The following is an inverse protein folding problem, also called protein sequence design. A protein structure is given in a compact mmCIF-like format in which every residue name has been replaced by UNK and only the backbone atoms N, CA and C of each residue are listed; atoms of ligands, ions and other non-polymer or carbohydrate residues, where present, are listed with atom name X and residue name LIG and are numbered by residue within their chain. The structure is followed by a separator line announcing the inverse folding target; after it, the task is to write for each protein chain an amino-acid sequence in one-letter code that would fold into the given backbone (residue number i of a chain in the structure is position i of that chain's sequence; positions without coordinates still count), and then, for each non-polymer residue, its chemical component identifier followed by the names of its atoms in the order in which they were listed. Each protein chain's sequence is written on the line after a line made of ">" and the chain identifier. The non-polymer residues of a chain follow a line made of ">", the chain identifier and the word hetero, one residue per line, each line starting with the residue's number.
data_IF_154364878498
#
_entry.id   IF_154364878498
#
_cell.length_a   1.000
_cell.length_b   1.000
_cell.length_c   1.000
_cell.angle_alpha   90.00
_cell.angle_beta   90.00
_cell.angle_gamma   90.00
#
_symmetry.space_group_name_H-M   'P 1'
#
loop_
_entity.id
_entity.type
_entity.pdbx_description
1 polymer ?
#
# COMPACT_ATOMS: atom_id res chain seq x y z
N UNK A 1 4.55 -18.94 -13.37
CA UNK A 1 5.49 -17.61 -13.71
C UNK A 1 5.48 -16.97 -12.44
N UNK A 2 6.36 -16.82 -11.53
CA UNK A 2 6.44 -16.28 -10.19
C UNK A 2 6.07 -14.60 -9.92
N UNK A 3 4.82 -13.94 -10.04
CA UNK A 3 4.22 -12.61 -10.23
C UNK A 3 5.35 -11.85 -9.70
N UNK A 4 6.73 -11.33 -9.37
CA UNK A 4 7.67 -10.18 -9.11
C UNK A 4 6.56 -9.20 -8.09
N UNK A 5 6.16 -9.32 -6.49
CA UNK A 5 5.51 -8.30 -5.91
C UNK A 5 6.30 -6.81 -6.27
N UNK A 6 5.32 -5.73 -5.84
CA UNK A 6 5.57 -4.87 -6.70
C UNK A 6 4.60 -3.91 -5.34
N UNK A 7 5.45 -3.05 -4.59
CA UNK A 7 4.96 -1.81 -4.03
C UNK A 7 3.73 -0.90 -4.82
N UNK A 8 2.77 -0.76 -4.06
CA UNK A 8 1.24 0.03 -4.15
C UNK A 8 1.59 1.34 -4.52
N UNK A 9 2.61 1.57 -3.20
CA UNK A 9 3.29 3.21 -2.98
C UNK A 9 3.72 3.76 -4.05
N UNK A 10 5.01 3.18 -4.51
CA UNK A 10 6.37 3.23 -4.99
C UNK A 10 6.00 2.94 -6.44
N UNK A 11 5.45 1.69 -6.99
CA UNK A 11 5.27 0.96 -7.99
C UNK A 11 6.73 0.21 -8.04
N UNK A 12 7.40 -0.18 -7.48
CA UNK A 12 9.07 -0.57 -7.44
C UNK A 12 9.05 -2.13 -6.55
N UNK A 13 9.76 -2.97 -7.38
CA UNK A 13 9.76 -4.65 -6.84
C UNK A 13 10.27 -4.64 -5.62
N UNK A 14 9.50 -5.49 -4.65
CA UNK A 14 9.98 -5.80 -3.43
C UNK A 14 10.51 -6.91 -3.62
N UNK A 15 12.01 -6.67 -2.76
CA UNK A 15 13.14 -7.41 -2.86
C UNK A 15 13.54 -8.29 -1.54
N UNK A 16 13.31 -7.28 0.13
CA UNK A 16 13.93 -7.74 0.68
C UNK A 16 12.56 -7.70 1.87
N UNK A 17 10.86 -7.77 1.60
CA UNK A 17 9.66 -7.98 1.98
C UNK A 17 9.22 -6.80 2.23
N UNK A 18 7.77 -6.61 3.12
CA UNK A 18 7.17 -5.29 3.00
C UNK A 18 5.56 -5.83 3.95
N UNK A 19 5.06 -5.26 4.23
CA UNK A 19 3.92 -4.59 4.50
C UNK A 19 2.38 -5.17 4.05
N UNK A 20 2.04 -6.35 4.23
CA UNK A 20 0.74 -6.61 3.37
C UNK A 20 -0.70 -6.50 4.10
N UNK A 21 -1.75 -5.77 3.40
CA UNK A 21 -2.45 -5.18 4.14
C UNK A 21 -3.80 -5.68 3.02
N UNK A 22 -4.80 -6.56 3.51
CA UNK A 22 -5.47 -6.71 2.63
C UNK A 22 -4.91 -7.36 1.32
N UNK A 23 -5.49 -6.71 -0.20
CA UNK A 23 -4.47 -6.85 -1.33
C UNK A 23 -3.46 -5.83 -1.58
N UNK A 24 -2.82 -5.22 -0.68
CA UNK A 24 -2.06 -4.00 -0.98
C UNK A 24 -0.93 -4.95 -0.31
N UNK A 25 0.75 -4.27 -1.02
CA UNK A 25 1.84 -4.32 -0.88
C UNK A 25 3.08 -3.31 -0.72
N UNK A 26 2.99 -3.18 0.50
CA UNK A 26 4.29 -2.02 0.87
C UNK A 26 5.41 -2.43 1.41
N UNK A 27 6.36 -1.88 0.47
CA UNK A 27 7.96 -2.00 0.53
C UNK A 27 8.08 -1.20 1.83
N UNK A 28 9.36 -1.91 2.34
CA UNK A 28 9.95 -1.42 3.89
C UNK A 28 10.17 0.35 3.57
N UNK A 29 10.40 0.75 3.06
CA UNK A 29 11.15 1.63 2.43
C UNK A 29 10.09 2.96 2.41
N UNK A 30 8.84 2.53 1.77
CA UNK A 30 7.57 2.89 1.80
C UNK A 30 6.75 3.22 3.50
N UNK A 31 6.43 1.82 4.03
CA UNK A 31 6.31 1.95 4.93
C UNK A 31 7.42 2.95 6.14
N UNK A 32 8.32 2.43 5.93
CA UNK A 32 8.85 3.52 6.83
C UNK A 32 9.48 5.12 6.70
N UNK A 33 8.75 5.04 5.37
CA UNK A 33 9.13 6.80 5.15
C UNK A 33 7.28 7.40 5.66
N UNK A 34 6.26 6.61 5.53
CA UNK A 34 4.71 6.20 5.90
C UNK A 34 4.77 6.82 7.62
N UNK A 35 5.70 5.63 8.09
CA UNK A 35 5.75 5.58 9.61
C UNK A 35 6.28 6.86 10.47
N UNK A 36 6.79 7.54 9.54
CA UNK A 36 7.92 8.66 10.39
C UNK A 36 7.26 10.15 9.55
N UNK A 37 6.31 10.42 8.70
CA UNK A 37 5.77 11.22 7.64
C UNK A 37 5.43 12.52 9.38
N UNK A 38 5.40 13.45 8.92
CA UNK A 38 5.26 14.67 9.90
C UNK A 38 4.68 15.88 9.15
N UNK A 39 3.47 16.83 9.23
CA UNK A 39 3.13 17.30 8.39
C UNK A 39 3.93 18.74 8.34
N UNK A 40 5.21 18.61 8.90
CA UNK A 40 6.16 19.71 8.21
C UNK A 40 6.70 18.94 7.31
N UNK A 41 6.65 18.30 7.34
CA UNK A 41 7.59 17.02 5.64
C UNK A 41 6.97 18.16 4.24
N UNK A 42 8.01 18.21 3.83
CA UNK A 42 7.91 18.60 2.21
C UNK A 42 6.81 17.83 1.49
N UNK A 43 7.04 16.49 1.45
CA UNK A 43 6.15 15.65 0.70
C UNK A 43 5.11 15.25 1.49
N UNK A 44 4.71 15.59 2.62
CA UNK A 44 3.39 15.30 3.52
C UNK A 44 2.23 15.18 2.68
N UNK A 45 1.68 16.08 1.94
CA UNK A 45 0.60 16.33 1.00
C UNK A 45 0.74 14.81 0.11
N UNK A 46 1.68 15.08 -0.40
CA UNK A 46 2.18 13.75 -1.32
C UNK A 46 1.61 12.08 -1.06
N UNK A 47 2.58 12.03 0.17
CA UNK A 47 1.88 10.77 1.38
C UNK A 47 0.64 10.68 1.55
N UNK A 48 0.35 11.36 2.04
CA UNK A 48 -1.51 12.13 2.41
C UNK A 48 -2.38 11.22 1.30
N UNK A 49 -2.07 11.68 -0.24
CA UNK A 49 -2.63 11.30 -1.28
C UNK A 49 -2.45 9.75 -1.71
N UNK A 50 -1.17 9.40 -1.26
CA UNK A 50 -0.93 7.91 -1.78
C UNK A 50 -1.90 6.70 -0.33
N UNK A 51 -1.79 7.40 0.87
CA UNK A 51 -2.46 6.83 2.27
C UNK A 51 -4.20 7.18 1.51
N UNK A 52 -4.61 7.88 1.57
CA UNK A 52 -5.96 8.24 0.57
C UNK A 52 -6.29 7.57 -0.29
N UNK A 53 -5.82 6.79 -1.39
CA UNK A 53 -5.62 5.94 -2.21
C UNK A 53 -5.72 4.47 -1.79
N UNK A 54 -4.79 4.21 -0.72
CA UNK A 54 -4.77 3.29 0.12
C UNK A 54 -5.85 2.59 1.00
N UNK A 55 -6.48 3.39 1.53
CA UNK A 55 -7.77 3.46 1.91
C UNK A 55 -8.82 2.91 1.53
N UNK A 56 -8.94 3.56 0.06
CA UNK A 56 -10.29 4.07 -0.93
C UNK A 56 -10.35 2.28 -1.42
N UNK A 57 -8.35 1.86 -1.83
CA UNK A 57 -8.98 0.54 -2.17
C UNK A 57 -9.16 -0.59 -1.33
N UNK A 58 -9.10 -0.40 -0.01
CA UNK A 58 -9.35 -1.29 1.30
C UNK A 58 -10.74 -1.81 1.63
N UNK A 59 -11.37 -0.11 1.27
CA UNK A 59 -12.93 0.03 1.54
C UNK A 59 -13.96 -0.55 0.34
N UNK A 60 -12.95 -0.91 -0.76
CA UNK A 60 -13.52 -1.61 -1.67
C UNK A 60 -13.54 -2.85 -1.42
N UNK A 61 -12.87 -3.64 -1.32
CA UNK A 61 -12.28 -4.89 -0.60
C UNK A 61 -13.11 -5.47 0.19
N UNK A 62 -12.94 -4.57 1.21
CA UNK A 62 -14.05 -4.30 2.43
C UNK A 62 -15.37 -4.84 1.99
N UNK A 63 -15.97 -4.03 1.13
CA UNK A 63 -17.14 -4.37 0.89
C UNK A 63 -17.08 -5.34 -0.48
N UNK A 64 -16.62 -5.94 -1.02
CA UNK A 64 -16.57 -6.65 -2.30
C UNK A 64 -17.22 -8.32 -1.31
N UNK A 65 -18.51 -8.20 -2.23
CA UNK A 65 -18.74 -9.75 -1.19
C UNK A 65 -18.25 -10.92 -1.58
N UNK A 66 -18.25 -11.41 -0.47
CA UNK A 66 -17.52 -12.98 -0.64
C UNK A 66 -17.72 -14.36 -1.83
N UNK A 67 -17.21 -14.06 -2.87
CA UNK A 67 -16.65 -14.88 -4.01
C UNK A 67 -17.10 -16.07 -3.39
N UNK A 68 -18.20 -16.63 -4.06
CA UNK A 68 -18.69 -18.02 -4.66
C UNK A 68 -17.41 -19.46 -4.53
N UNK A 69 -17.07 -19.99 -3.50
CA UNK A 69 -16.21 -21.32 -3.53
C UNK A 69 -17.31 -22.14 -4.43
N UNK A 70 -15.95 -22.29 -5.27
CA UNK A 70 -17.17 -23.52 -6.05
C UNK A 70 -16.23 -24.59 -5.86
#
# INVERSE_FOLDING_TARGET
>A
MTEKPYCTCCGRFITGGGLRVYATLICRSCEARIARLKVDDPDYTYWLRVIHSLWDRWEQKINEPPQPTT
#
